data_IF_332084997457
#
_entry.id   IF_332084997457
#
_cell.length_a   1.000
_cell.length_b   1.000
_cell.length_c   1.000
_cell.angle_alpha   90.00
_cell.angle_beta   90.00
_cell.angle_gamma   90.00
#
_symmetry.space_group_name_H-M   'P 1'
#
loop_
_entity.id
_entity.type
_entity.pdbx_description
1 polymer ?
#
# COMPACT_ATOMS: atom_id res chain seq x y z
N UNK A 1 -2.22 14.89 9.61
CA UNK A 1 -2.19 13.81 10.19
C UNK A 1 -3.55 13.35 9.68
N UNK A 2 -4.56 13.59 10.48
CA UNK A 2 -5.49 12.65 10.12
C UNK A 2 -6.06 12.90 8.31
N UNK A 3 -5.67 13.58 7.79
CA UNK A 3 -5.95 13.82 6.57
C UNK A 3 -4.88 13.07 5.57
N UNK A 4 -3.74 12.80 5.85
CA UNK A 4 -2.59 11.73 4.99
C UNK A 4 -2.88 10.56 5.86
N UNK A 5 -3.89 10.13 6.43
CA UNK A 5 -4.29 8.60 7.08
C UNK A 5 -5.54 8.15 5.77
N UNK A 6 -6.33 9.05 5.59
CA UNK A 6 -7.30 8.91 4.87
C UNK A 6 -7.00 8.99 3.81
N UNK A 7 -5.93 9.84 3.02
CA UNK A 7 -5.25 9.46 1.68
C UNK A 7 -4.88 8.09 1.29
N UNK A 8 -3.84 7.92 2.35
CA UNK A 8 -3.61 6.55 2.20
C UNK A 8 -4.23 5.31 1.94
N UNK A 9 -5.90 5.34 3.03
CA UNK A 9 -6.75 4.02 2.97
C UNK A 9 -7.14 4.25 1.44
N UNK A 10 -7.50 5.83 0.92
CA UNK A 10 -8.23 5.69 -0.76
C UNK A 10 -7.41 5.50 -1.56
N UNK A 11 -5.86 5.29 -1.24
CA UNK A 11 -5.08 5.18 -2.36
C UNK A 11 -4.78 3.77 -2.48
N UNK A 12 -4.95 2.56 -1.43
CA UNK A 12 -4.88 1.52 -0.94
C UNK A 12 -6.01 0.77 -1.96
N UNK A 13 -7.40 1.69 -1.89
CA UNK A 13 -8.51 0.99 -2.53
C UNK A 13 -8.50 1.13 -3.64
N UNK A 14 -7.88 2.10 -4.15
CA UNK A 14 -7.63 2.63 -5.55
C UNK A 14 -6.63 1.49 -6.39
N UNK A 15 -5.77 0.97 -5.47
CA UNK A 15 -4.44 0.22 -6.25
C UNK A 15 -5.49 -1.46 -5.94
N UNK A 16 -5.98 -1.95 -4.77
CA UNK A 16 -6.68 -3.01 -5.01
C UNK A 16 -7.66 -3.27 -5.64
N UNK A 17 -8.62 -1.97 -6.32
CA UNK A 17 -9.46 -1.89 -7.26
C UNK A 17 -8.82 -2.53 -8.66
N UNK A 18 -7.53 -1.28 -9.03
CA UNK A 18 -6.77 -1.80 -10.28
C UNK A 18 -6.54 -3.29 -10.71
N UNK A 19 -5.82 -3.83 -8.90
CA UNK A 19 -5.31 -4.97 -9.66
C UNK A 19 -6.80 -6.31 -9.92
N UNK A 20 -8.14 -6.09 -8.88
CA UNK A 20 -8.87 -6.85 -9.01
C UNK A 20 -9.49 -6.78 -10.90
N UNK A 21 -9.69 -5.22 -10.99
CA UNK A 21 -10.16 -5.30 -12.49
C UNK A 21 -9.02 -5.46 -13.24
N UNK A 22 -7.74 -6.04 -13.50
CA UNK A 22 -6.65 -6.87 -14.04
C UNK A 22 -5.81 -5.44 -14.87
N UNK A 23 -6.09 -4.26 -14.38
CA UNK A 23 -5.72 -3.43 -15.26
C UNK A 23 -4.16 -3.22 -14.55
N UNK A 24 -3.07 -3.74 -14.57
CA UNK A 24 -2.09 -3.99 -13.85
C UNK A 24 -1.19 -2.51 -14.48
N UNK A 25 -1.19 -2.10 -14.99
CA UNK A 25 -0.11 -0.58 -15.38
C UNK A 25 -0.73 0.45 -14.77
N UNK A 26 -2.01 0.08 -14.94
CA UNK A 26 -2.31 1.87 -13.57
C UNK A 26 -2.30 0.81 -12.13
N UNK A 27 -2.51 -0.25 -11.64
CA UNK A 27 -2.23 -0.90 -10.64
C UNK A 27 -0.65 -0.09 -9.83
N UNK A 28 0.25 -0.67 -11.01
CA UNK A 28 1.50 -0.35 -10.75
C UNK A 28 2.12 0.80 -10.17
N UNK A 29 1.57 1.63 -11.33
CA UNK A 29 1.68 3.34 -11.23
C UNK A 29 1.10 3.86 -10.01
N UNK A 30 -0.31 3.40 -9.71
CA UNK A 30 -0.77 3.73 -8.05
C UNK A 30 0.47 3.26 -7.33
N UNK A 31 0.45 2.03 -7.23
CA UNK A 31 1.16 1.20 -6.32
C UNK A 31 2.50 1.98 -5.50
N UNK A 32 3.01 2.27 -6.59
CA UNK A 32 4.54 3.61 -6.79
C UNK A 32 3.90 4.36 -5.93
N UNK A 33 3.28 5.31 -6.45
CA UNK A 33 2.56 6.23 -6.04
C UNK A 33 2.15 6.43 -4.39
N UNK A 34 1.69 4.84 -3.70
CA UNK A 34 1.29 4.70 -2.57
C UNK A 34 2.72 4.35 -1.76
N UNK A 35 3.65 3.57 -2.40
CA UNK A 35 4.69 3.59 -1.23
C UNK A 35 5.64 4.44 -1.27
N UNK A 36 5.47 6.06 -2.09
CA UNK A 36 6.22 7.17 -1.47
C UNK A 36 5.62 8.13 -0.43
N UNK A 37 4.34 7.84 -0.77
CA UNK A 37 3.34 8.58 0.52
C UNK A 37 3.40 7.28 1.65
N UNK A 38 3.53 6.02 2.05
CA UNK A 38 3.72 5.36 3.00
C UNK A 38 5.09 6.00 3.24
N UNK A 39 5.92 5.91 2.77
CA UNK A 39 7.53 5.90 3.29
C UNK A 39 7.75 6.95 3.73
N UNK A 40 7.05 8.43 3.30
CA UNK A 40 7.00 9.55 3.65
C UNK A 40 6.38 9.61 5.24
N UNK A 41 5.05 9.15 4.90
CA UNK A 41 4.51 8.68 6.19
C UNK A 41 5.17 8.29 7.42
N UNK A 42 6.23 7.10 7.42
CA UNK A 42 6.83 6.05 8.13
C UNK A 42 7.85 6.94 8.34
N UNK A 43 8.44 7.71 7.44
CA UNK A 43 9.75 8.90 8.42
C UNK A 43 9.44 9.79 8.87
N UNK A 44 8.42 10.23 9.04
CA UNK A 44 7.96 10.99 9.88
C UNK A 44 6.79 10.79 11.08
N UNK A 45 6.65 9.10 11.25
CA UNK A 45 5.71 8.65 12.46
C UNK A 45 6.67 7.07 12.72
N UNK A 46 7.67 7.09 12.52
CA UNK A 46 9.09 6.15 13.08
C UNK A 46 8.59 4.97 14.38
N UNK A 47 7.60 5.50 15.21
CA UNK A 47 7.53 5.36 16.62
C UNK A 47 5.79 4.48 16.38
N UNK A 48 4.95 4.20 15.42
CA UNK A 48 3.54 3.81 15.15
C UNK A 48 3.78 3.15 13.99
N UNK A 49 4.76 2.47 13.11
CA UNK A 49 5.01 1.99 12.38
C UNK A 49 5.22 0.65 12.41
N UNK A 50 4.31 -0.15 12.16
CA UNK A 50 4.75 -2.06 11.51
C UNK A 50 5.49 -1.84 10.25
N UNK A 51 6.69 -2.09 10.53
CA UNK A 51 7.63 -2.05 9.55
C UNK A 51 7.47 -3.35 8.74
N UNK A 52 6.78 -4.58 9.40
CA UNK A 52 7.11 -6.14 9.00
C UNK A 52 5.80 -6.38 8.18
N UNK A 53 4.73 -5.19 8.17
CA UNK A 53 3.91 -5.25 7.10
C UNK A 53 4.43 -4.49 5.90
N UNK A 54 5.31 -3.73 5.69
CA UNK A 54 5.87 -2.69 4.60
C UNK A 54 6.96 -3.72 4.03
N UNK A 55 7.54 -4.72 4.41
CA UNK A 55 8.63 -5.58 4.30
C UNK A 55 7.86 -6.74 3.48
N UNK A 56 6.74 -7.37 3.94
CA UNK A 56 5.94 -8.01 2.98
C UNK A 56 5.25 -7.62 2.00
N UNK A 57 4.84 -6.05 2.15
CA UNK A 57 4.03 -5.80 0.79
C UNK A 57 5.70 -5.78 -0.36
N UNK A 58 6.60 -5.17 0.34
CA UNK A 58 7.64 -4.69 -1.08
C UNK A 58 8.15 -6.17 -1.73
N UNK A 59 8.36 -7.02 -0.93
CA UNK A 59 8.22 -8.71 -1.54
C UNK A 59 7.77 -9.23 -1.82
N UNK A 60 6.60 -8.88 -1.75
CA UNK A 60 5.15 -9.42 -2.55
C UNK A 60 5.22 -8.77 -3.96
N UNK A 61 5.72 -7.32 -3.67
CA UNK A 61 5.89 -6.64 -5.07
C UNK A 61 7.11 -7.23 -6.24
N UNK A 62 8.29 -7.56 -5.32
CA UNK A 62 9.91 -8.21 -6.20
C UNK A 62 9.23 -9.30 -6.63
N UNK A 63 8.16 -10.15 -6.23
CA UNK A 63 7.58 -11.25 -6.56
C UNK A 63 6.44 -11.25 -7.49
N UNK A 64 6.05 -10.22 -7.79
CA UNK A 64 4.72 -9.42 -8.96
C UNK A 64 3.71 -10.26 -8.57
N UNK A 65 3.79 -10.39 -7.37
CA UNK A 65 2.37 -11.47 -6.74
C UNK A 65 0.89 -10.61 -6.71
N UNK A 66 0.59 -10.44 -7.54
CA UNK A 66 -0.81 -9.66 -7.57
C UNK A 66 -1.40 -9.74 -6.65
N UNK A 67 -1.96 -11.05 -6.50
CA UNK A 67 -3.15 -11.54 -5.38
C UNK A 67 -2.06 -11.62 -3.75
N UNK A 68 -1.07 -11.63 -3.75
CA UNK A 68 -0.59 -10.95 -2.28
C UNK A 68 -0.29 -9.70 -1.86
N UNK A 69 -0.38 -8.67 -3.02
CA UNK A 69 -0.18 -7.38 -2.87
C UNK A 69 -1.06 -6.56 -2.47
N UNK A 70 -2.54 -7.46 -3.22
CA UNK A 70 -3.96 -6.70 -2.79
C UNK A 70 -4.53 -7.50 -1.54
N UNK A 71 -3.99 -8.63 -1.32
CA UNK A 71 -4.44 -9.01 0.14
C UNK A 71 -3.52 -8.25 1.27
N UNK A 72 -2.57 -8.09 1.39
CA UNK A 72 -1.44 -6.86 2.36
C UNK A 72 -1.83 -5.97 2.30
N UNK A 73 -1.98 -5.18 1.06
CA UNK A 73 -3.12 -4.23 1.01
C UNK A 73 -4.28 -3.79 1.75
N UNK A 74 -5.02 -4.72 1.56
CA UNK A 74 -6.38 -4.51 1.89
C UNK A 74 -6.58 -4.69 3.60
N UNK A 75 -6.06 -5.72 4.02
CA UNK A 75 -6.06 -6.15 5.30
C UNK A 75 -4.97 -6.12 5.75
N UNK A 76 -4.00 -6.14 6.00
CA UNK A 76 -2.91 -6.00 6.48
C UNK A 76 -2.71 -4.31 6.89
N UNK A 77 -2.46 -3.66 5.87
CA UNK A 77 -1.86 -2.48 6.08
C UNK A 77 -3.54 -1.38 5.83
N UNK A 78 -4.38 -1.69 5.59
CA UNK A 78 -5.54 -0.35 5.54
C UNK A 78 -5.97 -0.19 7.00
N UNK A 79 -5.84 -1.32 7.67
CA UNK A 79 -6.90 -1.23 9.09
C UNK A 79 -5.46 -0.20 9.97
N UNK A 80 -4.42 -0.37 9.36
CA UNK A 80 -3.55 0.90 10.45
C UNK A 80 -3.63 1.81 10.08
N UNK A 81 -4.39 2.68 9.28
CA UNK A 81 -4.35 4.01 9.27
C UNK A 81 -6.28 4.17 9.71
#
# INVERSE_FOLDING_TARGET
MKEIKADIKNKIDQVVEYFRTQNEGKAYLALIELIDILMTYYNENKEEVDIETLQGLLKAIENRDIVLIADILEYELKDKF
#
